data_IF_877958995496
#
_entry.id   IF_877958995496
#
_cell.length_a   1.000
_cell.length_b   1.000
_cell.length_c   1.000
_cell.angle_alpha   90.00
_cell.angle_beta   90.00
_cell.angle_gamma   90.00
#
_symmetry.space_group_name_H-M   'P 1'
#
loop_
_entity.id
_entity.type
_entity.pdbx_description
1 polymer ?
#
# COMPACT_ATOMS: atom_id res chain seq x y z
N UNK A 1 -17.47 -13.71 -2.21
CA UNK A 1 -16.46 -12.88 -1.71
C UNK A 1 -16.72 -11.50 -2.52
N UNK A 2 -17.21 -10.55 -1.83
CA UNK A 2 -17.71 -9.30 -2.47
C UNK A 2 -16.83 -8.72 -3.28
N UNK A 3 -17.01 -8.66 -4.94
CA UNK A 3 -15.86 -8.56 -6.00
C UNK A 3 -15.89 -7.08 -5.90
N UNK A 4 -15.53 -6.65 -5.00
CA UNK A 4 -14.83 -5.32 -4.57
C UNK A 4 -13.74 -5.15 -4.31
N UNK A 5 -12.48 -4.71 -5.46
CA UNK A 5 -11.21 -4.90 -4.94
C UNK A 5 -11.18 -3.35 -4.75
N UNK A 6 -10.40 -3.34 -3.34
CA UNK A 6 -10.52 -1.84 -2.82
C UNK A 6 -9.09 -1.08 -3.55
N UNK A 7 -8.50 -1.73 -3.88
CA UNK A 7 -7.23 -1.02 -4.78
C UNK A 7 -7.58 -0.42 -5.85
N UNK A 8 -8.48 -1.38 -6.58
CA UNK A 8 -9.25 -1.16 -8.22
C UNK A 8 -9.79 0.45 -8.25
N UNK A 9 -10.83 -0.16 -7.07
CA UNK A 9 -12.03 1.38 -6.66
C UNK A 9 -10.99 2.88 -6.22
N UNK A 10 -9.47 2.60 -5.58
CA UNK A 10 -8.77 3.43 -5.07
C UNK A 10 -8.05 3.78 -5.87
N UNK A 11 -7.46 3.16 -6.96
CA UNK A 11 -6.95 3.61 -8.35
C UNK A 11 -7.79 4.50 -9.23
N UNK A 12 -9.03 4.01 -9.55
CA UNK A 12 -9.80 4.58 -10.31
C UNK A 12 -10.23 6.32 -9.79
N UNK A 13 -10.71 6.06 -8.36
CA UNK A 13 -10.92 7.28 -7.59
C UNK A 13 -9.87 8.44 -7.97
N UNK A 14 -8.68 7.87 -7.62
CA UNK A 14 -7.45 8.60 -7.80
C UNK A 14 -7.25 8.76 -9.63
N UNK A 15 -7.50 8.20 -10.24
CA UNK A 15 -6.96 8.48 -11.78
C UNK A 15 -7.81 10.02 -12.21
N UNK A 16 -9.16 9.65 -11.91
CA UNK A 16 -10.36 10.32 -11.84
C UNK A 16 -9.67 12.11 -11.43
N UNK A 17 -8.89 11.88 -10.53
CA UNK A 17 -8.52 13.24 -9.83
C UNK A 17 -7.52 13.79 -10.01
N UNK A 18 -6.52 13.29 -10.25
CA UNK A 18 -5.29 13.26 -10.51
C UNK A 18 -4.25 11.82 -10.96
N UNK A 19 -4.59 11.94 -12.48
CA UNK A 19 -4.01 10.99 -13.37
C UNK A 19 -2.56 10.35 -13.32
N UNK A 20 -1.67 11.59 -12.90
CA UNK A 20 -0.56 11.36 -13.28
C UNK A 20 0.31 10.53 -11.34
N UNK A 21 -0.36 10.87 -10.39
CA UNK A 21 -0.47 10.39 -8.83
C UNK A 21 -0.65 8.79 -9.09
N UNK A 22 -1.93 8.53 -10.09
CA UNK A 22 -2.25 7.34 -9.94
C UNK A 22 -1.56 6.02 -10.83
N UNK A 23 -0.17 6.71 -12.37
CA UNK A 23 0.47 5.87 -12.94
C UNK A 23 1.82 6.03 -11.83
N UNK A 24 1.95 7.21 -10.99
CA UNK A 24 2.97 7.14 -10.44
C UNK A 24 3.43 6.05 -8.98
N UNK A 25 2.10 5.55 -8.47
CA UNK A 25 1.83 4.62 -7.43
C UNK A 25 1.88 3.44 -8.28
N UNK A 26 1.27 3.13 -9.95
CA UNK A 26 1.98 1.78 -9.92
C UNK A 26 3.49 1.58 -10.77
N UNK A 27 3.47 2.41 -10.91
CA UNK A 27 5.11 2.32 -11.50
C UNK A 27 5.54 2.03 -10.55
N UNK A 28 5.63 2.51 -8.91
CA UNK A 28 6.49 2.16 -8.05
C UNK A 28 5.69 0.92 -7.43
N UNK A 29 4.55 0.66 -7.62
CA UNK A 29 4.25 -1.05 -7.07
C UNK A 29 4.86 -1.45 -8.17
N UNK A 30 5.15 -1.34 -9.60
CA UNK A 30 5.86 -2.49 -10.49
C UNK A 30 7.57 -3.03 -9.91
N UNK A 31 8.00 -1.50 -9.70
CA UNK A 31 9.52 -2.15 -9.65
C UNK A 31 9.30 -2.46 -8.12
N UNK A 32 8.83 -2.18 -6.95
CA UNK A 32 8.83 -3.14 -5.36
C UNK A 32 8.16 -4.54 -6.34
N UNK A 33 7.19 -5.17 -6.44
CA UNK A 33 7.64 -6.47 -7.44
C UNK A 33 8.99 -7.25 -7.82
N UNK A 34 9.53 -6.05 -8.75
CA UNK A 34 10.38 -6.08 -9.54
C UNK A 34 11.76 -6.47 -8.39
N UNK A 35 11.76 -6.22 -6.82
CA UNK A 35 13.20 -5.90 -6.06
C UNK A 35 12.96 -4.70 -5.88
N UNK A 36 13.37 -3.56 -6.72
CA UNK A 36 13.49 -2.54 -7.09
C UNK A 36 12.71 -1.31 -6.21
N UNK A 37 12.64 -1.57 -4.54
CA UNK A 37 11.58 -0.89 -4.04
C UNK A 37 11.75 0.48 -3.75
N UNK A 38 13.02 1.21 -4.17
CA UNK A 38 13.69 2.73 -3.82
C UNK A 38 12.94 3.01 -2.45
N UNK A 39 12.79 4.53 -2.23
CA UNK A 39 12.27 4.58 -1.13
C UNK A 39 11.17 3.78 -0.24
N UNK A 40 11.57 3.09 0.64
CA UNK A 40 10.52 2.30 1.92
C UNK A 40 11.20 2.47 3.15
N UNK A 41 10.33 2.55 4.03
CA UNK A 41 11.18 2.34 5.18
C UNK A 41 9.92 1.43 6.18
N UNK A 42 10.10 0.38 6.60
CA UNK A 42 9.55 -0.63 8.60
C UNK A 42 8.96 0.65 9.03
N UNK A 43 7.89 0.54 8.96
CA UNK A 43 6.92 1.22 10.44
C UNK A 43 6.40 0.63 11.66
N UNK A 44 7.32 -0.94 11.76
CA UNK A 44 7.29 -1.83 12.72
C UNK A 44 5.97 -2.80 12.50
N UNK A 45 5.93 -3.60 13.48
CA UNK A 45 5.49 -5.07 13.08
C UNK A 45 5.26 -5.54 11.90
N UNK A 46 5.79 -5.81 11.05
CA UNK A 46 6.30 -6.56 9.58
C UNK A 46 5.42 -5.36 8.92
N UNK A 47 5.18 -4.22 8.92
CA UNK A 47 4.84 -3.57 8.05
C UNK A 47 5.77 -2.17 7.06
N UNK A 48 5.87 -2.32 6.09
CA UNK A 48 6.43 -1.13 5.24
C UNK A 48 5.90 -0.36 4.77
N UNK A 49 6.06 0.56 4.61
CA UNK A 49 5.82 2.03 3.82
C UNK A 49 6.58 2.59 2.88
N UNK A 50 5.80 2.34 1.64
CA UNK A 50 6.57 2.78 0.06
C UNK A 50 6.44 4.23 -0.15
N UNK A 51 6.76 5.36 0.09
CA UNK A 51 7.09 6.55 0.09
C UNK A 51 7.05 6.86 -1.49
N UNK A 52 6.29 7.96 -2.05
CA UNK A 52 6.04 8.60 -3.04
C UNK A 52 5.56 10.01 -2.84
N UNK A 53 7.18 10.78 -3.57
CA UNK A 53 7.21 12.05 -2.89
C UNK A 53 6.72 12.68 -4.38
N UNK A 54 5.23 12.82 -4.15
CA UNK A 54 4.34 13.76 -5.24
C UNK A 54 3.15 14.22 -5.15
N UNK A 55 2.64 15.53 -5.29
CA UNK A 55 1.50 16.42 -5.03
C UNK A 55 1.45 16.30 -3.61
N UNK A 56 0.70 15.66 -2.68
CA UNK A 56 0.11 15.18 -0.98
C UNK A 56 1.11 14.18 -0.26
N UNK A 57 1.79 13.79 -1.14
CA UNK A 57 2.84 12.98 -0.79
C UNK A 57 2.38 11.74 -0.29
N UNK A 58 1.92 10.91 -1.75
CA UNK A 58 1.58 9.44 -1.46
C UNK A 58 2.38 8.36 -0.55
N UNK A 59 1.32 7.80 -0.11
CA UNK A 59 2.06 6.44 0.74
C UNK A 59 1.47 4.91 0.60
N UNK A 60 1.96 3.69 0.24
CA UNK A 60 1.56 3.15 0.13
C UNK A 60 2.21 2.05 1.54
N UNK A 61 1.36 1.20 1.83
CA UNK A 61 1.44 0.09 2.82
C UNK A 61 1.38 -1.04 2.69
N UNK A 62 2.41 -2.05 3.02
CA UNK A 62 2.86 -3.39 2.64
C UNK A 62 3.11 -4.36 3.24
N UNK A 63 3.13 -5.57 3.24
CA UNK A 63 4.11 -6.34 4.11
C UNK A 63 4.44 -7.24 3.11
N UNK A 64 5.60 -8.35 3.62
CA UNK A 64 6.40 -9.67 3.14
C UNK A 64 5.60 -10.57 3.85
N UNK A 65 5.34 -11.48 3.36
CA UNK A 65 4.53 -12.69 4.22
C UNK A 65 5.36 -14.09 3.24
N UNK A 66 6.29 -14.06 3.70
CA UNK A 66 7.30 -15.23 3.13
C UNK A 66 7.48 -14.95 1.57
N UNK A 67 6.86 -15.11 0.55
CA UNK A 67 7.75 -15.32 -0.89
C UNK A 67 6.66 -14.38 -1.11
N UNK A 68 5.35 -13.74 -0.55
CA UNK A 68 4.55 -13.07 -1.13
C UNK A 68 4.65 -11.22 -0.61
N UNK A 69 4.07 -10.51 -1.68
CA UNK A 69 4.13 -9.24 -1.12
C UNK A 69 2.52 -9.23 -0.65
N UNK A 70 2.22 -9.04 0.21
CA UNK A 70 0.76 -8.28 0.22
C UNK A 70 0.58 -6.86 0.42
N UNK A 71 -0.36 -6.29 -0.54
CA UNK A 71 -0.94 -4.94 -0.11
C UNK A 71 -1.82 -4.68 1.15
N UNK A 72 -1.50 -3.51 1.59
CA UNK A 72 -1.97 -3.16 3.00
C UNK A 72 -3.62 -2.63 2.79
N UNK A 73 -2.86 -1.47 2.41
CA UNK A 73 -3.51 -0.27 2.19
C UNK A 73 -2.61 0.96 1.14
N UNK A 74 -3.47 1.48 0.33
CA UNK A 74 -2.97 1.88 -0.72
C UNK A 74 -3.69 3.49 -0.75
N UNK A 75 -3.10 4.28 -0.89
CA UNK A 75 -2.92 6.35 -0.88
C UNK A 75 -3.26 6.65 0.08
N UNK A 76 -2.75 5.97 1.42
CA UNK A 76 -2.64 7.66 2.25
C UNK A 76 -1.63 8.04 1.68
N UNK A 77 -1.52 9.86 2.49
CA UNK A 77 -1.36 10.75 2.13
C UNK A 77 -0.54 11.05 3.54
N UNK A 78 0.57 12.32 3.58
CA UNK A 78 1.00 12.41 4.90
C UNK A 78 0.54 12.58 6.23
N UNK A 79 -0.19 13.44 6.04
CA UNK A 79 -1.38 13.89 6.60
C UNK A 79 -2.26 12.92 7.34
N UNK A 80 -2.80 12.00 6.94
CA UNK A 80 -3.20 10.39 7.38
C UNK A 80 -2.13 9.53 7.72
N UNK A 81 -1.29 9.37 7.78
CA UNK A 81 0.15 8.81 7.92
C UNK A 81 -0.09 7.73 9.19
N UNK A 82 0.20 8.63 10.41
CA UNK A 82 -0.24 7.61 11.38
C UNK A 82 -1.75 6.72 11.30
N UNK A 83 -2.31 7.21 10.76
CA UNK A 83 -3.90 6.32 11.44
C UNK A 83 -3.94 4.98 10.24
N UNK A 84 -2.96 5.57 9.20
CA UNK A 84 -2.94 4.65 7.58
C UNK A 84 -1.52 3.62 8.23
N UNK A 85 -0.58 3.69 9.06
CA UNK A 85 -0.10 2.70 9.95
C UNK A 85 -1.00 1.49 10.43
N UNK A 86 -1.34 2.79 11.47
CA UNK A 86 -2.06 1.32 12.36
C UNK A 86 -3.21 0.16 11.78
N UNK A 87 -3.74 1.36 10.62
CA UNK A 87 -4.56 0.13 9.76
C UNK A 87 -4.20 -0.46 9.61
N UNK A 88 -3.03 -0.49 9.22
CA UNK A 88 -2.17 -1.27 8.26
C UNK A 88 -1.90 -2.54 8.85
N UNK A 89 -1.48 -2.35 10.01
CA UNK A 89 -0.78 -2.89 11.54
C UNK A 89 -2.24 -4.27 11.41
N UNK A 90 -3.17 -3.49 11.55
CA UNK A 90 -4.51 -4.31 12.04
C UNK A 90 -4.72 -5.24 10.83
N UNK A 91 -4.40 -4.73 9.54
CA UNK A 91 -4.75 -5.89 8.68
C UNK A 91 -4.03 -6.77 8.31
N UNK A 92 -2.42 -6.57 8.68
CA UNK A 92 -1.64 -7.67 8.26
C UNK A 92 -2.00 -8.49 9.75
N UNK A 93 -2.66 -8.46 10.64
CA UNK A 93 -2.79 -9.65 11.84
C UNK A 93 -4.07 -10.31 11.32
N UNK A 94 -4.81 -9.54 10.86
CA UNK A 94 -6.13 -10.61 10.34
C UNK A 94 -5.30 -11.32 9.09
N UNK A 95 -5.11 -11.00 8.26
CA UNK A 95 -4.23 -11.64 7.31
C UNK A 95 -3.74 -12.86 7.88
N UNK A 96 -2.50 -12.49 8.50
CA UNK A 96 -1.59 -13.82 9.24
C UNK A 96 -3.08 -14.69 9.96
N UNK A 97 -3.94 -14.11 10.65
CA UNK A 97 -4.98 -14.97 11.36
C UNK A 97 -5.45 -15.86 9.88
N UNK A 98 -6.05 -15.19 8.77
CA UNK A 98 -6.73 -15.92 7.54
C UNK A 98 -5.96 -17.30 7.31
N UNK A 99 -4.22 -17.19 7.46
CA UNK A 99 -3.01 -17.92 6.54
C UNK A 99 -3.08 -19.29 7.90
N UNK A 100 -3.79 -19.03 8.76
CA UNK A 100 -3.65 -19.93 10.24
C UNK A 100 -4.60 -20.97 9.72
N UNK A 101 -5.60 -20.60 9.35
CA UNK A 101 -6.68 -21.56 9.18
C UNK A 101 -6.93 -22.25 8.07
#
# INVERSE_FOLDING_TARGET
>A
MDGHDPFQAWLDATKAKDRQAAMRVLTRLNRLVAGNAGDTKSVGDGVMELRIDYGPGYRVYYAKVGRRLVLLLTGGTKKRQQADIEQAKAFLVDYRKRLKK
#
